data_IF_622304449979
#
_entry.id   IF_622304449979
#
_cell.length_a   1.000
_cell.length_b   1.000
_cell.length_c   1.000
_cell.angle_alpha   90.00
_cell.angle_beta   90.00
_cell.angle_gamma   90.00
#
_symmetry.space_group_name_H-M   'P 1'
#
loop_
_entity.id
_entity.type
_entity.pdbx_description
1 polymer ?
#
# COMPACT_ATOMS: atom_id res chain seq x y z
N UNK A 1 8.15 -3.32 -7.08
CA UNK A 1 7.97 -4.02 -8.28
C UNK A 1 6.20 -4.25 -7.96
N UNK A 2 5.46 -3.69 -8.81
CA UNK A 2 4.11 -4.26 -9.20
C UNK A 2 4.01 -5.72 -9.30
N UNK A 3 4.73 -6.26 -10.44
CA UNK A 3 4.57 -7.64 -10.96
C UNK A 3 5.06 -8.78 -10.13
N UNK A 4 5.60 -8.33 -9.71
CA UNK A 4 6.26 -9.14 -7.89
C UNK A 4 5.15 -9.32 -7.33
N UNK A 5 4.76 -7.95 -6.77
CA UNK A 5 2.89 -7.59 -5.73
C UNK A 5 2.37 -8.47 -6.11
N UNK A 6 1.58 -8.58 -7.82
CA UNK A 6 0.91 -9.44 -8.43
C UNK A 6 1.04 -10.80 -8.51
N UNK A 7 2.27 -11.23 -8.17
CA UNK A 7 2.62 -12.50 -8.01
C UNK A 7 1.98 -13.37 -6.93
N UNK A 8 2.95 -12.45 -5.69
CA UNK A 8 2.55 -13.06 -4.18
C UNK A 8 1.18 -12.50 -3.93
N UNK A 9 0.20 -11.27 -4.49
CA UNK A 9 -1.24 -11.62 -3.99
C UNK A 9 -2.01 -12.91 -5.16
N UNK A 10 -1.54 -13.22 -5.82
CA UNK A 10 -2.38 -14.30 -6.24
C UNK A 10 -2.10 -15.53 -5.57
N UNK A 11 -0.44 -15.99 -5.31
CA UNK A 11 0.05 -17.48 -4.63
C UNK A 11 -0.55 -17.19 -3.38
N UNK A 12 -0.79 -16.07 -2.40
CA UNK A 12 -1.40 -16.14 -1.08
C UNK A 12 -3.05 -15.95 -0.93
N UNK A 13 -3.22 -15.40 -2.42
CA UNK A 13 -5.26 -15.20 -2.29
C UNK A 13 -5.96 -15.08 -1.19
N UNK A 14 -5.85 -16.61 -0.77
CA UNK A 14 -6.81 -17.60 -0.17
C UNK A 14 -6.42 -17.16 1.54
N UNK A 15 -5.03 -16.52 1.57
CA UNK A 15 -4.17 -16.38 3.26
C UNK A 15 -3.70 -15.52 3.39
N UNK A 16 -4.57 -14.54 2.63
CA UNK A 16 -3.63 -12.91 2.64
C UNK A 16 -4.34 -11.81 3.19
N UNK A 17 -3.51 -11.82 4.61
CA UNK A 17 -3.60 -11.23 5.76
C UNK A 17 -4.06 -9.48 5.70
N UNK A 18 -2.17 -9.24 5.44
CA UNK A 18 -2.63 -7.77 5.29
C UNK A 18 -1.22 -7.65 3.99
N UNK A 19 -1.06 -6.27 3.86
CA UNK A 19 0.25 -5.60 3.44
C UNK A 19 0.65 -4.31 4.17
N UNK A 20 1.61 -4.30 4.60
CA UNK A 20 2.49 -3.22 5.29
C UNK A 20 3.50 -2.44 4.37
N UNK A 21 3.37 -1.10 3.99
CA UNK A 21 3.86 -0.50 3.46
C UNK A 21 4.18 1.22 4.28
N UNK A 22 4.95 1.76 3.66
CA UNK A 22 5.15 3.08 4.65
C UNK A 22 4.96 4.56 2.90
N UNK A 23 4.17 5.27 3.36
CA UNK A 23 4.28 6.18 2.50
C UNK A 23 4.34 7.97 2.88
N UNK A 24 5.14 9.12 2.44
CA UNK A 24 5.93 8.04 1.06
C UNK A 24 6.80 7.33 1.11
N UNK A 25 7.82 6.31 0.48
CA UNK A 25 8.43 5.51 0.97
C UNK A 25 9.96 5.37 1.83
N UNK A 26 10.60 4.94 2.28
CA UNK A 26 11.65 4.95 3.50
C UNK A 26 12.97 5.13 2.57
N UNK A 27 12.81 5.67 1.29
CA UNK A 27 13.75 6.62 0.25
C UNK A 27 13.14 7.69 0.13
N UNK A 28 12.31 8.23 1.06
CA UNK A 28 11.61 9.67 1.17
C UNK A 28 10.66 9.64 -0.71
N UNK A 29 10.56 8.93 -0.84
CA UNK A 29 9.89 9.10 -2.69
C UNK A 29 8.34 8.59 -2.30
N UNK A 30 7.89 9.60 -3.14
CA UNK A 30 5.98 9.05 -3.83
C UNK A 30 5.97 8.34 -4.77
N UNK A 31 5.48 6.99 -4.36
CA UNK A 31 5.16 5.97 -5.54
C UNK A 31 3.87 6.24 -6.22
N UNK A 32 3.96 5.95 -7.26
CA UNK A 32 2.82 6.66 -8.58
C UNK A 32 2.01 5.67 -8.25
N UNK A 33 2.66 4.04 -7.65
CA UNK A 33 1.40 3.16 -8.09
C UNK A 33 0.67 3.38 -6.51
N UNK A 34 0.90 3.53 -5.28
CA UNK A 34 0.43 3.66 -4.36
C UNK A 34 -1.20 2.94 -3.53
N UNK A 35 -1.74 3.63 -4.86
CA UNK A 35 -3.61 3.09 -4.90
C UNK A 35 -4.02 1.82 -5.32
N UNK A 36 -3.00 1.53 -6.53
CA UNK A 36 -3.07 0.33 -7.65
C UNK A 36 -2.68 -0.91 -6.62
N UNK A 37 -1.34 -0.68 -5.88
CA UNK A 37 -1.66 -1.52 -4.79
C UNK A 37 -2.36 -2.00 -3.83
N UNK A 38 -2.57 -0.95 -3.54
CA UNK A 38 -3.70 -1.14 -2.02
C UNK A 38 -5.42 -1.67 -2.89
N UNK A 39 -5.27 -1.25 -3.76
CA UNK A 39 -6.19 -1.98 -4.88
C UNK A 39 -6.41 -3.43 -4.72
N UNK A 40 -4.96 -4.03 -5.36
CA UNK A 40 -4.65 -5.22 -5.63
C UNK A 40 -5.23 -5.75 -4.74
N UNK A 41 -4.10 -5.51 -3.00
CA UNK A 41 -4.38 -6.23 -1.99
C UNK A 41 -5.67 -6.73 -1.50
N UNK A 42 -6.86 -5.54 -1.51
CA UNK A 42 -8.19 -5.52 -1.54
C UNK A 42 -9.21 -6.73 -2.17
N UNK A 43 -8.25 -6.70 -3.39
CA UNK A 43 -9.27 -7.82 -4.58
C UNK A 43 -8.66 -8.85 -4.03
N UNK A 44 -7.93 -9.24 -3.57
CA UNK A 44 -7.62 -10.63 -2.69
C UNK A 44 -7.82 -10.74 -1.13
N UNK A 45 -8.66 -10.08 -0.57
CA UNK A 45 -9.08 -9.76 0.33
C UNK A 45 -8.61 -9.09 1.49
N UNK A 46 -7.20 -9.08 1.45
CA UNK A 46 -6.36 -8.35 2.40
C UNK A 46 -6.66 -7.29 3.17
N UNK A 47 -6.27 -6.97 4.38
CA UNK A 47 -5.92 -5.09 4.30
C UNK A 47 -5.26 -4.17 4.44
N UNK A 48 -4.74 -3.58 4.50
CA UNK A 48 -3.92 -2.31 4.34
C UNK A 48 -3.16 -1.88 5.69
N UNK A 49 -2.04 -2.06 5.94
CA UNK A 49 -1.46 -1.32 6.74
C UNK A 49 -0.45 0.15 6.55
N UNK A 50 -1.12 1.11 7.31
CA UNK A 50 -0.36 2.07 6.70
C UNK A 50 0.89 2.21 7.35
N UNK A 51 1.63 2.60 7.42
CA UNK A 51 2.75 2.82 8.38
C UNK A 51 3.24 4.38 8.05
N UNK A 52 2.77 5.19 9.72
CA UNK A 52 2.55 6.46 9.60
C UNK A 52 3.83 6.95 9.73
N UNK A 53 4.88 6.71 9.85
CA UNK A 53 6.10 7.00 10.19
C UNK A 53 6.53 8.32 9.54
N UNK A 54 6.35 8.30 8.14
CA UNK A 54 6.30 9.48 7.15
C UNK A 54 4.83 10.45 7.09
N UNK A 55 4.11 10.58 7.83
CA UNK A 55 2.85 11.36 7.93
C UNK A 55 3.12 12.86 7.48
N UNK A 56 4.56 13.22 8.38
CA UNK A 56 5.05 14.66 8.08
C UNK A 56 5.20 15.31 6.53
N UNK A 57 5.14 14.32 5.73
CA UNK A 57 5.16 14.56 4.71
C UNK A 57 3.77 15.09 3.58
N UNK A 58 2.68 14.13 4.31
CA UNK A 58 1.06 13.80 3.79
C UNK A 58 -0.04 15.29 4.40
N UNK A 59 0.09 15.83 5.80
CA UNK A 59 -0.47 16.28 6.63
C UNK A 59 -0.58 17.54 5.72
N UNK A 60 -1.54 18.02 5.65
CA UNK A 60 -2.42 19.19 4.46
C UNK A 60 -2.26 18.93 3.02
N UNK A 61 -1.98 17.68 3.29
CA UNK A 61 -1.78 17.58 1.34
C UNK A 61 -2.23 16.56 0.66
N UNK A 62 -2.67 15.26 1.83
CA UNK A 62 -3.05 14.08 1.44
C UNK A 62 -3.37 13.22 2.59
N UNK A 63 -4.52 12.25 2.27
CA UNK A 63 -4.86 11.53 4.02
C UNK A 63 -4.86 10.05 3.24
N UNK A 64 -3.81 9.17 3.81
CA UNK A 64 -4.12 7.69 3.81
C UNK A 64 -5.07 6.78 3.55
N UNK A 65 -5.91 6.95 4.05
CA UNK A 65 -7.76 7.10 4.02
C UNK A 65 -8.24 7.12 2.46
N UNK A 66 -7.57 8.35 1.49
CA UNK A 66 -7.71 8.53 0.18
C UNK A 66 -7.08 7.68 -0.88
N UNK A 67 -5.92 7.31 -0.03
CA UNK A 67 -4.99 6.02 -1.09
C UNK A 67 -5.62 5.03 -1.26
N UNK A 68 -6.42 4.59 0.14
CA UNK A 68 -7.16 3.04 -0.09
C UNK A 68 -6.07 2.43 0.84
N UNK A 69 -5.77 3.01 2.34
CA UNK A 69 -5.76 2.43 3.68
C UNK A 69 -7.03 2.09 4.48
#
# INVERSE_FOLDING_TARGET
DMDDMRAKANEHSKNLAALMFTYPSTHGVYEEGARHLCALIHEHGGQVYFDGANLNALVGLARPGDIGA
#
